data_IF_312778633755
#
_entry.id   IF_312778633755
#
_cell.length_a   1.000
_cell.length_b   1.000
_cell.length_c   1.000
_cell.angle_alpha   90.00
_cell.angle_beta   90.00
_cell.angle_gamma   90.00
#
_symmetry.space_group_name_H-M   'P 1'
#
loop_
_entity.id
_entity.type
_entity.pdbx_description
1 polymer ?
#
# COMPACT_ATOMS: atom_id res chain seq x y z
N UNK A 1 -30.87 3.68 -11.94
CA UNK A 1 -29.63 3.56 -11.48
C UNK A 1 -29.12 2.33 -10.88
N UNK A 2 -29.86 2.79 -9.80
CA UNK A 2 -29.44 1.65 -8.30
C UNK A 2 -29.00 -0.18 -9.05
N UNK A 3 -30.15 -0.66 -9.40
CA UNK A 3 -29.98 -1.70 -10.49
C UNK A 3 -28.92 -1.82 -11.05
N UNK A 4 -28.64 -0.98 -11.54
CA UNK A 4 -26.90 -1.30 -12.51
C UNK A 4 -25.52 -1.20 -11.82
N UNK A 5 -25.80 -0.51 -10.50
CA UNK A 5 -24.54 -0.89 -9.51
C UNK A 5 -24.55 -1.76 -8.67
N UNK A 6 -25.78 -2.72 -8.61
CA UNK A 6 -25.67 -4.07 -7.83
C UNK A 6 -25.04 -5.13 -8.98
N UNK A 7 -25.99 -4.83 -9.89
CA UNK A 7 -25.21 -5.85 -11.13
C UNK A 7 -23.56 -6.13 -11.54
N UNK A 8 -23.26 -4.80 -11.65
CA UNK A 8 -21.67 -4.42 -11.87
C UNK A 8 -21.08 -4.56 -10.13
N UNK A 9 -21.57 -4.91 -8.91
CA UNK A 9 -20.77 -4.91 -7.63
C UNK A 9 -20.64 -6.30 -7.83
N UNK A 10 -21.97 -7.12 -8.51
CA UNK A 10 -21.55 -8.92 -8.21
C UNK A 10 -20.98 -9.19 -9.64
N UNK A 11 -20.78 -8.62 -10.81
CA UNK A 11 -19.87 -8.94 -11.69
C UNK A 11 -18.41 -8.30 -10.96
N UNK A 12 -17.79 -7.55 -10.36
CA UNK A 12 -16.78 -7.11 -9.87
C UNK A 12 -15.88 -8.11 -8.85
N UNK A 13 -16.75 -8.89 -8.08
CA UNK A 13 -16.59 -9.94 -7.02
C UNK A 13 -16.96 -11.62 -6.96
N UNK A 14 -17.58 -11.83 -8.30
CA UNK A 14 -17.78 -13.20 -8.36
C UNK A 14 -17.47 -13.40 -9.63
N UNK A 15 -16.97 -12.73 -10.40
CA UNK A 15 -15.73 -12.84 -11.62
C UNK A 15 -14.27 -13.48 -11.82
N UNK A 16 -13.83 -12.45 -10.53
CA UNK A 16 -12.57 -13.02 -9.81
C UNK A 16 -12.43 -14.14 -9.18
N UNK A 17 -13.32 -14.53 -8.48
CA UNK A 17 -13.18 -15.21 -7.94
C UNK A 17 -13.34 -16.69 -8.51
N UNK A 18 -14.24 -16.95 -9.28
CA UNK A 18 -14.47 -17.97 -9.91
C UNK A 18 -13.19 -17.78 -11.52
N UNK A 19 -12.65 -16.82 -11.83
CA UNK A 19 -11.37 -17.09 -12.43
C UNK A 19 -10.06 -17.51 -11.75
N UNK A 20 -9.89 -17.35 -10.48
CA UNK A 20 -8.99 -17.55 -9.74
C UNK A 20 -8.57 -19.07 -9.18
N UNK A 21 -10.08 -19.74 -8.90
CA UNK A 21 -10.27 -20.90 -8.72
C UNK A 21 -10.14 -21.51 -10.18
N UNK A 22 -10.50 -21.49 -10.88
CA UNK A 22 -10.14 -21.63 -12.77
C UNK A 22 -8.70 -22.01 -12.92
N UNK A 23 -7.99 -20.65 -12.45
CA UNK A 23 -6.32 -20.63 -13.02
C UNK A 23 -5.30 -21.31 -11.97
N UNK A 24 -5.78 -21.84 -10.75
CA UNK A 24 -5.39 -22.05 -9.54
C UNK A 24 -5.32 -23.40 -9.97
N UNK A 25 -6.18 -24.38 -10.47
CA UNK A 25 -6.24 -25.73 -11.13
C UNK A 25 -5.56 -26.00 -12.89
N UNK A 26 -4.79 -24.65 -13.12
CA UNK A 26 -4.46 -25.24 -14.88
C UNK A 26 -2.94 -25.81 -14.35
N UNK A 27 -2.37 -26.96 -15.29
CA UNK A 27 -1.06 -27.21 -15.05
C UNK A 27 0.21 -26.15 -15.02
N UNK A 28 -0.10 -24.88 -15.93
CA UNK A 28 0.86 -23.74 -16.10
C UNK A 28 0.99 -23.34 -14.33
N UNK A 29 0.40 -23.42 -13.77
CA UNK A 29 0.01 -22.77 -11.96
C UNK A 29 1.03 -24.21 -11.29
N UNK A 30 1.67 -25.28 -11.85
CA UNK A 30 1.96 -26.20 -11.42
C UNK A 30 3.26 -25.88 -10.62
N UNK A 31 3.77 -26.38 -9.48
CA UNK A 31 5.09 -25.94 -9.20
C UNK A 31 6.11 -26.66 -9.95
N UNK A 32 5.91 -27.53 -10.90
CA UNK A 32 6.67 -28.68 -11.88
C UNK A 32 6.01 -28.33 -12.86
N UNK A 33 5.98 -27.20 -14.16
CA UNK A 33 5.86 -27.34 -15.42
C UNK A 33 6.05 -28.71 -16.24
N UNK A 34 4.91 -28.88 -16.86
CA UNK A 34 5.29 -30.04 -17.99
C UNK A 34 6.23 -29.93 -18.96
N UNK A 35 7.04 -30.29 -19.72
CA UNK A 35 8.20 -30.20 -20.68
C UNK A 35 7.82 -29.44 -22.16
N UNK A 36 6.28 -29.36 -22.49
CA UNK A 36 5.48 -29.36 -23.41
C UNK A 36 5.05 -27.99 -22.86
N UNK A 37 5.23 -27.39 -22.02
CA UNK A 37 4.49 -25.75 -21.58
C UNK A 37 5.17 -24.85 -21.86
N UNK A 38 4.88 -24.02 -22.07
CA UNK A 38 5.07 -22.34 -22.93
C UNK A 38 5.91 -21.54 -21.37
N UNK A 39 6.83 -21.36 -21.21
CA UNK A 39 7.07 -20.63 -20.19
C UNK A 39 6.78 -19.01 -20.55
N UNK A 40 6.34 -18.50 -21.47
CA UNK A 40 5.87 -17.55 -21.06
C UNK A 40 4.21 -17.29 -21.11
N UNK A 41 4.19 -18.59 -21.23
CA UNK A 41 2.05 -18.93 -20.94
C UNK A 41 2.38 -19.15 -19.55
N UNK A 42 2.98 -19.54 -19.04
CA UNK A 42 2.91 -20.00 -17.39
C UNK A 42 3.00 -18.78 -17.01
N UNK A 43 3.92 -17.57 -17.41
CA UNK A 43 4.03 -16.33 -17.05
C UNK A 43 3.10 -15.91 -17.01
N UNK A 44 2.60 -15.94 -17.99
CA UNK A 44 0.53 -15.18 -18.23
C UNK A 44 -0.36 -15.31 -17.38
N UNK A 45 -0.36 -17.04 -17.13
CA UNK A 45 -1.23 -17.59 -16.48
C UNK A 45 -1.13 -16.52 -14.69
N UNK A 46 0.44 -17.20 -14.40
CA UNK A 46 0.76 -16.72 -12.93
C UNK A 46 -0.02 -15.00 -12.80
N UNK A 47 0.40 -14.28 -13.71
CA UNK A 47 0.21 -13.23 -13.29
C UNK A 47 -1.48 -12.71 -13.60
N UNK A 48 -1.89 -13.39 -14.36
CA UNK A 48 -4.06 -13.39 -14.17
C UNK A 48 -4.30 -14.26 -12.85
N UNK A 49 -3.42 -14.84 -12.11
CA UNK A 49 -3.68 -15.77 -10.97
C UNK A 49 -3.59 -14.48 -9.86
N UNK A 50 -2.42 -13.78 -10.19
CA UNK A 50 -1.98 -13.13 -8.98
C UNK A 50 -3.18 -11.69 -9.15
N UNK A 51 -3.44 -11.47 -10.30
CA UNK A 51 -3.90 -10.18 -10.36
C UNK A 51 -5.56 -10.30 -9.99
N UNK A 52 -6.46 -11.60 -9.94
CA UNK A 52 -7.63 -11.99 -9.68
C UNK A 52 -7.27 -12.34 -8.27
N UNK A 53 -6.20 -12.90 -7.50
CA UNK A 53 -6.20 -12.89 -6.12
C UNK A 53 -6.55 -10.99 -5.36
N UNK A 54 -5.70 -10.36 -6.19
CA UNK A 54 -5.94 -8.75 -6.13
C UNK A 54 -7.00 -8.39 -6.01
N UNK A 55 -7.94 -8.80 -6.73
CA UNK A 55 -9.23 -8.34 -7.31
C UNK A 55 -10.06 -8.72 -6.15
N UNK A 56 -9.69 -9.78 -5.63
CA UNK A 56 -11.08 -10.42 -5.04
C UNK A 56 -10.36 -9.67 -3.33
N UNK A 57 -9.13 -9.73 -3.04
CA UNK A 57 -8.66 -8.79 -1.71
C UNK A 57 -9.23 -7.43 -2.12
N UNK A 58 -8.85 -6.81 -2.86
CA UNK A 58 -9.36 -5.49 -3.32
C UNK A 58 -11.13 -5.27 -2.88
N UNK A 59 -12.20 -6.17 -3.50
CA UNK A 59 -13.65 -6.05 -3.78
C UNK A 59 -14.37 -6.79 -3.06
N UNK A 60 -13.80 -8.05 -2.49
CA UNK A 60 -14.25 -8.89 -1.79
C UNK A 60 -13.92 -9.47 -0.66
N UNK A 61 -14.13 -9.16 0.88
CA UNK A 61 -13.97 -9.38 1.76
C UNK A 61 -14.19 -10.67 2.91
N UNK A 62 -15.11 -11.37 1.95
CA UNK A 62 -16.16 -12.36 2.13
C UNK A 62 -14.88 -13.37 2.43
N UNK A 63 -14.74 -13.72 3.94
CA UNK A 63 -13.08 -15.17 4.09
C UNK A 63 -13.73 -16.26 4.00
N UNK A 64 -13.18 -16.92 3.22
CA UNK A 64 -13.62 -18.34 3.06
C UNK A 64 -14.15 -18.52 1.20
N UNK A 65 -14.74 -17.37 0.25
CA UNK A 65 -14.53 -17.29 -0.94
C UNK A 65 -14.05 -17.61 -2.25
N UNK A 66 -12.97 -17.52 -1.74
CA UNK A 66 -11.33 -17.89 -2.79
C UNK A 66 -10.23 -18.10 -2.02
N UNK A 67 -9.13 -19.04 -2.37
CA UNK A 67 -7.45 -18.87 -1.98
C UNK A 67 -7.56 -17.86 -1.50
N UNK A 68 -6.84 -17.94 -0.03
CA UNK A 68 -6.18 -16.70 0.35
C UNK A 68 -4.55 -16.17 -0.55
N UNK A 69 -4.30 -17.40 -0.89
CA UNK A 69 -2.98 -17.11 -1.18
C UNK A 69 -2.77 -17.55 -2.92
N UNK A 70 -1.42 -17.35 -3.85
CA UNK A 70 -1.12 -18.24 -4.44
C UNK A 70 0.42 -19.16 -3.89
N UNK A 71 0.75 -20.08 -4.80
CA UNK A 71 2.07 -20.77 -4.61
C UNK A 71 3.24 -19.94 -5.00
N UNK A 72 4.33 -20.08 -4.19
CA UNK A 72 5.95 -19.29 -3.96
C UNK A 72 5.93 -18.98 -5.46
N UNK A 73 5.95 -19.78 -6.28
CA UNK A 73 6.26 -20.67 -8.03
C UNK A 73 5.29 -19.96 -8.27
N UNK A 74 4.05 -19.16 -8.28
CA UNK A 74 3.18 -18.53 -8.82
C UNK A 74 3.67 -17.17 -8.79
N UNK A 75 3.75 -16.79 -8.07
CA UNK A 75 4.46 -14.99 -7.26
C UNK A 75 5.96 -15.18 -7.89
N UNK A 76 6.99 -15.76 -8.11
CA UNK A 76 8.11 -15.75 -8.96
C UNK A 76 8.06 -15.63 -10.40
N UNK A 77 7.10 -16.36 -10.92
CA UNK A 77 6.74 -16.36 -12.31
C UNK A 77 6.29 -14.85 -12.11
N UNK A 78 4.78 -14.31 -11.72
CA UNK A 78 4.03 -13.28 -12.11
C UNK A 78 4.95 -12.15 -11.85
N UNK A 79 5.68 -11.56 -11.17
CA UNK A 79 6.60 -10.96 -10.87
C UNK A 79 7.51 -9.79 -11.84
N UNK A 80 8.02 -11.03 -12.28
CA UNK A 80 9.11 -9.92 -13.35
C UNK A 80 8.30 -10.09 -14.78
N UNK A 81 7.21 -11.13 -14.96
CA UNK A 81 6.04 -10.47 -16.03
C UNK A 81 4.74 -9.26 -15.54
N UNK A 82 4.58 -8.99 -14.69
CA UNK A 82 3.77 -8.05 -14.33
C UNK A 82 4.67 -6.56 -14.10
N UNK A 83 6.17 -6.40 -13.85
CA UNK A 83 7.10 -5.32 -14.10
C UNK A 83 7.30 -5.31 -15.36
N UNK A 84 6.86 -6.07 -16.39
CA UNK A 84 7.19 -6.19 -17.38
C UNK A 84 5.75 -5.53 -18.30
N UNK A 85 4.93 -6.00 -18.19
CA UNK A 85 3.28 -5.31 -18.25
C UNK A 85 2.77 -3.96 -17.89
N UNK A 86 3.42 -3.65 -16.67
CA UNK A 86 3.70 -2.13 -16.21
C UNK A 86 3.97 -1.30 -16.96
N UNK A 87 5.61 -1.56 -17.31
CA UNK A 87 6.48 -0.82 -18.28
C UNK A 87 5.54 -0.36 -19.51
N UNK A 88 5.20 -1.55 -20.07
CA UNK A 88 4.14 -1.39 -21.06
C UNK A 88 2.72 -0.19 -21.08
N UNK A 89 2.04 -0.48 -20.07
CA UNK A 89 1.32 0.62 -19.71
C UNK A 89 1.62 2.08 -19.12
N UNK A 90 2.68 2.16 -18.68
CA UNK A 90 3.56 3.32 -18.48
C UNK A 90 3.93 4.39 -19.92
N UNK A 91 4.11 3.72 -20.60
CA UNK A 91 4.18 3.73 -21.75
C UNK A 91 3.23 4.30 -22.83
N UNK A 92 2.30 3.56 -22.89
CA UNK A 92 1.30 3.93 -23.23
C UNK A 92 0.24 5.12 -22.74
N UNK A 93 0.72 4.79 -21.30
CA UNK A 93 0.48 6.77 -20.27
C UNK A 93 1.06 7.70 -20.84
N UNK A 94 2.51 7.46 -21.10
CA UNK A 94 3.21 8.67 -21.71
C UNK A 94 2.68 9.20 -22.85
N UNK A 95 1.77 8.48 -23.48
CA UNK A 95 1.32 9.22 -25.10
C UNK A 95 -0.32 9.58 -25.07
N UNK A 96 -0.71 9.42 -23.54
CA UNK A 96 -2.11 9.68 -23.66
C UNK A 96 -2.09 11.43 -24.16
N UNK A 97 -1.39 12.14 -23.77
CA UNK A 97 -1.74 13.66 -23.91
C UNK A 97 -1.43 14.16 -25.91
N UNK A 98 -0.74 13.17 -26.09
CA UNK A 98 -0.40 13.16 -27.43
C UNK A 98 -1.87 11.86 -28.02
N UNK A 99 -2.40 11.61 -28.19
CA UNK A 99 -3.89 10.91 -28.00
C UNK A 99 -4.72 11.72 -28.11
N UNK A 100 -4.89 12.49 -26.91
CA UNK A 100 -6.12 13.71 -26.78
C UNK A 100 -5.35 15.15 -27.48
N UNK A 101 -4.42 15.41 -27.78
CA UNK A 101 -4.56 16.33 -29.10
C UNK A 101 -4.25 15.92 -30.28
N UNK A 102 -4.31 14.46 -30.78
CA UNK A 102 -4.69 14.24 -32.04
C UNK A 102 -5.88 13.69 -32.57
N UNK A 103 -6.60 12.85 -31.51
CA UNK A 103 -7.88 12.49 -31.75
C UNK A 103 -8.86 13.52 -31.75
N UNK A 104 -9.95 13.42 -32.81
CA UNK A 104 -10.96 14.62 -32.55
C UNK A 104 -12.70 13.64 -31.87
N UNK A 105 -12.28 12.26 -31.90
CA UNK A 105 -13.01 11.05 -31.12
C UNK A 105 -13.48 11.28 -29.45
N UNK A 106 -13.82 12.45 -28.76
CA UNK A 106 -14.00 12.55 -27.56
C UNK A 106 -14.33 11.03 -26.82
N UNK A 107 -15.45 10.58 -27.61
CA UNK A 107 -15.82 9.33 -26.49
C UNK A 107 -14.55 7.91 -26.91
N UNK A 108 -13.70 7.62 -27.99
CA UNK A 108 -12.87 7.54 -27.97
C UNK A 108 -11.64 7.83 -26.68
N UNK A 109 -11.52 8.81 -26.69
CA UNK A 109 -10.63 9.53 -25.40
C UNK A 109 -11.03 8.98 -24.49
N UNK A 110 -12.10 9.14 -23.81
CA UNK A 110 -12.80 8.64 -22.86
C UNK A 110 -12.78 7.03 -22.53
N UNK A 111 -12.63 5.99 -23.35
CA UNK A 111 -12.44 4.71 -23.65
C UNK A 111 -11.02 4.73 -23.28
N UNK A 112 -9.69 5.35 -23.48
CA UNK A 112 -8.56 4.98 -23.42
C UNK A 112 -8.27 5.36 -22.24
N UNK A 113 -8.82 6.56 -21.81
CA UNK A 113 -8.62 6.82 -20.40
C UNK A 113 -8.85 6.19 -19.17
N UNK A 114 -10.52 5.85 -19.23
CA UNK A 114 -10.99 4.47 -18.72
C UNK A 114 -10.00 3.36 -18.65
N UNK A 115 -9.48 2.70 -20.16
CA UNK A 115 -9.05 1.58 -20.01
C UNK A 115 -7.54 2.07 -19.13
N UNK A 116 -6.68 3.58 -19.20
CA UNK A 116 -5.62 3.23 -18.09
C UNK A 116 -5.70 3.55 -16.56
N UNK A 117 -6.97 3.55 -16.44
CA UNK A 117 -7.68 3.03 -15.21
C UNK A 117 -7.80 2.47 -14.60
N UNK A 118 -8.47 1.47 -15.15
CA UNK A 118 -8.53 0.10 -15.26
C UNK A 118 -7.29 -0.80 -15.12
N UNK A 119 -6.38 -0.65 -15.95
CA UNK A 119 -5.26 -0.99 -16.07
C UNK A 119 -4.24 -0.59 -14.51
N UNK A 120 -4.77 0.43 -13.80
CA UNK A 120 -3.96 0.99 -13.01
C UNK A 120 -4.52 0.27 -11.47
N UNK A 121 -5.53 -0.15 -11.62
CA UNK A 121 -6.21 -0.82 -10.60
C UNK A 121 -5.94 -1.96 -10.73
N UNK A 122 -5.48 -2.87 -11.95
CA UNK A 122 -4.93 -4.25 -11.85
C UNK A 122 -3.84 -4.17 -11.51
N UNK A 123 -3.01 -2.73 -11.94
CA UNK A 123 -1.46 -2.95 -10.85
C UNK A 123 -1.71 -3.11 -9.57
N UNK A 124 -2.50 -2.11 -8.96
CA UNK A 124 -2.92 -2.50 -7.59
C UNK A 124 -2.98 -3.50 -6.84
N UNK A 125 -4.19 -4.56 -7.79
CA UNK A 125 -4.53 -5.77 -7.45
C UNK A 125 -3.42 -6.52 -7.85
N UNK A 126 -2.43 -6.22 -8.55
CA UNK A 126 -1.31 -7.53 -8.50
C UNK A 126 0.02 -7.18 -7.71
N UNK A 127 -0.16 -5.69 -6.91
CA UNK A 127 0.61 -5.45 -5.80
C UNK A 127 -0.04 -6.04 -4.55
N UNK A 128 -1.81 -5.85 -3.92
CA UNK A 128 -1.89 -6.31 -3.23
C UNK A 128 -2.08 -8.15 -3.02
N UNK A 129 -2.09 -8.97 -4.40
CA UNK A 129 -1.70 -10.60 -4.89
C UNK A 129 -0.78 -10.36 -3.90
N UNK A 130 0.85 -9.88 -4.74
CA UNK A 130 1.90 -10.31 -4.23
C UNK A 130 1.80 -10.08 -2.87
N UNK A 131 2.19 -9.27 -2.00
CA UNK A 131 1.95 -8.89 -0.99
C UNK A 131 1.07 -9.66 -0.04
N UNK A 132 0.06 -9.95 -0.56
CA UNK A 132 -1.12 -11.29 0.67
C UNK A 132 -0.13 -12.36 0.21
N UNK A 133 0.73 -12.64 -0.93
CA UNK A 133 1.19 -14.41 -1.41
C UNK A 133 2.47 -14.58 -0.78
N UNK A 134 3.17 -13.54 -0.44
CA UNK A 134 4.81 -13.32 -0.01
C UNK A 134 4.88 -13.72 1.62
N UNK A 135 3.59 -12.73 2.14
CA UNK A 135 3.23 -12.96 3.75
C UNK A 135 3.08 -13.99 3.89
N UNK A 136 2.37 -14.85 3.08
CA UNK A 136 1.90 -16.55 3.56
C UNK A 136 3.08 -17.22 2.99
N UNK A 137 3.81 -16.79 2.22
CA UNK A 137 5.14 -17.85 2.06
C UNK A 137 6.80 -17.44 3.16
N UNK A 138 6.62 -16.63 3.67
CA UNK A 138 7.19 -16.01 4.75
C UNK A 138 7.06 -16.63 6.10
N UNK A 139 5.73 -16.86 5.98
CA UNK A 139 5.22 -17.61 7.52
C UNK A 139 5.33 -19.23 7.30
N UNK A 140 5.26 -19.70 5.99
CA UNK A 140 5.71 -21.28 5.77
C UNK A 140 7.25 -21.48 5.49
N UNK A 141 8.19 -20.49 5.43
CA UNK A 141 9.64 -20.68 5.08
C UNK A 141 9.68 -21.19 3.98
N UNK A 142 8.38 -20.36 2.72
CA UNK A 142 8.77 -21.27 1.38
C UNK A 142 9.48 -19.72 0.61
N UNK A 143 9.63 -18.82 1.31
CA UNK A 143 10.41 -17.62 1.10
C UNK A 143 11.03 -16.67 2.03
N UNK A 144 12.10 -16.34 2.22
CA UNK A 144 12.98 -15.75 2.94
C UNK A 144 12.03 -14.11 3.09
N UNK A 145 12.56 -13.36 3.98
CA UNK A 145 12.41 -11.76 4.16
C UNK A 145 12.78 -11.08 3.12
N UNK A 146 14.43 -11.35 2.29
CA UNK A 146 14.98 -10.87 1.13
C UNK A 146 14.34 -11.01 0.03
N UNK A 147 13.98 -12.22 0.10
CA UNK A 147 13.38 -12.93 -1.01
C UNK A 147 12.21 -11.95 -1.46
N UNK A 148 11.71 -11.63 -0.38
CA UNK A 148 10.15 -11.33 -0.01
C UNK A 148 10.05 -9.72 -0.29
N UNK A 149 11.44 -8.94 0.50
CA UNK A 149 11.10 -7.81 0.08
C UNK A 149 11.80 -7.47 -1.24
N UNK A 150 12.53 -7.57 -1.69
CA UNK A 150 13.27 -7.70 -2.92
C UNK A 150 11.64 -8.20 -4.45
N UNK A 151 11.12 -9.12 -4.26
CA UNK A 151 10.05 -8.70 -5.11
C UNK A 151 8.90 -8.07 -4.76
N UNK A 152 8.78 -7.55 -3.84
CA UNK A 152 7.33 -6.34 -3.31
C UNK A 152 8.36 -4.82 -3.75
N UNK A 153 9.30 -4.80 -3.85
CA UNK A 153 10.08 -3.73 -3.72
C UNK A 153 9.95 -3.31 -5.60
N UNK A 154 10.52 -4.70 -6.17
CA UNK A 154 10.50 -4.58 -7.44
C UNK A 154 9.15 -3.95 -8.19
N UNK A 155 8.18 -4.24 -7.80
CA UNK A 155 6.50 -4.40 -7.90
C UNK A 155 5.72 -2.68 -7.47
N UNK A 156 6.51 -1.99 -6.54
CA UNK A 156 6.57 -0.96 -5.99
C UNK A 156 7.52 0.42 -6.94
N UNK A 157 8.30 -0.47 -7.23
CA UNK A 157 8.83 0.65 -7.97
C UNK A 157 8.44 1.26 -9.44
N UNK A 158 7.85 0.34 -9.66
CA UNK A 158 7.07 -0.40 -11.33
C UNK A 158 6.17 0.89 -10.74
N UNK A 159 5.10 0.58 -9.80
CA UNK A 159 4.17 0.99 -10.11
C UNK A 159 4.40 2.60 -9.43
N UNK A 160 4.74 3.02 -8.25
CA UNK A 160 5.42 4.29 -8.36
C UNK A 160 6.03 5.14 -9.37
N UNK A 161 6.66 4.25 -10.04
CA UNK A 161 7.20 4.86 -11.71
C UNK A 161 6.26 5.37 -12.57
N UNK A 162 5.00 4.16 -12.62
CA UNK A 162 3.93 4.98 -13.40
C UNK A 162 3.15 5.72 -12.85
N UNK A 163 2.67 5.49 -11.66
CA UNK A 163 1.43 6.44 -10.71
C UNK A 163 2.07 8.16 -11.39
N UNK A 164 3.99 8.46 -11.33
CA UNK A 164 4.61 9.88 -11.67
C UNK A 164 3.86 9.95 -13.29
N UNK A 165 4.11 9.25 -14.21
CA UNK A 165 3.05 9.59 -15.37
C UNK A 165 1.60 9.79 -15.24
N UNK A 166 0.96 8.71 -14.86
CA UNK A 166 -0.34 9.37 -14.32
C UNK A 166 -0.85 10.85 -13.86
N UNK A 167 -0.01 10.77 -13.11
CA UNK A 167 -0.42 12.06 -12.11
C UNK A 167 0.08 13.64 -13.22
N UNK A 168 0.88 13.31 -14.19
CA UNK A 168 0.87 14.35 -14.74
C UNK A 168 -0.05 14.51 -16.02
N UNK A 169 -1.11 13.19 -16.19
CA UNK A 169 -2.02 13.38 -17.03
C UNK A 169 -3.51 13.79 -16.09
N UNK A 170 -3.21 13.94 -15.12
CA UNK A 170 -4.42 13.84 -13.93
C UNK A 170 -5.61 15.04 -14.39
N UNK A 171 -5.68 15.78 -15.30
CA UNK A 171 -6.37 16.04 -15.92
C UNK A 171 -7.27 15.26 -16.83
N UNK A 172 -6.44 15.10 -17.33
CA UNK A 172 -7.03 13.61 -18.66
C UNK A 172 -7.63 12.66 -17.84
N UNK A 173 -7.47 12.02 -17.14
CA UNK A 173 -7.97 10.96 -16.08
C UNK A 173 -9.02 11.24 -15.25
N UNK A 174 -9.52 12.77 -15.41
CA UNK A 174 -10.40 13.32 -14.26
C UNK A 174 -11.62 13.15 -15.21
N UNK A 175 -11.38 13.13 -16.42
CA UNK A 175 -12.48 13.24 -17.71
C UNK A 175 -13.51 12.40 -17.51
N UNK A 176 -12.85 10.75 -16.48
CA UNK A 176 -13.94 9.51 -16.43
C UNK A 176 -14.00 9.60 -14.84
N UNK A 177 -14.05 10.39 -14.48
CA UNK A 177 -14.13 10.74 -12.44
C UNK A 177 -15.41 10.44 -12.22
N UNK A 178 -16.71 10.61 -13.23
CA UNK A 178 -17.84 10.37 -12.99
C UNK A 178 -18.50 8.83 -13.52
N UNK A 179 -17.45 8.78 -13.92
CA UNK A 179 -18.13 7.06 -14.88
C UNK A 179 -18.78 6.29 -13.81
N UNK A 180 -19.92 5.46 -14.22
CA UNK A 180 -20.35 4.39 -13.28
C UNK A 180 -20.01 3.50 -12.75
N UNK A 181 -19.26 3.02 -13.84
CA UNK A 181 -17.63 1.94 -13.22
C UNK A 181 -17.29 2.66 -12.32
N UNK A 182 -16.28 3.58 -12.45
CA UNK A 182 -15.60 4.15 -11.10
C UNK A 182 -15.87 4.21 -9.76
N UNK A 183 -17.22 4.50 -9.69
CA UNK A 183 -18.18 4.98 -8.87
C UNK A 183 -18.10 3.81 -8.23
N UNK A 184 -18.77 2.12 -9.10
CA UNK A 184 -19.29 1.02 -8.76
C UNK A 184 -17.73 0.57 -8.29
N UNK A 185 -16.43 0.77 -8.29
CA UNK A 185 -15.57 0.29 -8.04
C UNK A 185 -15.27 1.04 -6.50
N UNK A 186 -15.25 2.25 -6.45
CA UNK A 186 -14.98 3.03 -4.99
C UNK A 186 -16.08 2.09 -3.98
N UNK A 187 -17.58 1.78 -4.04
CA UNK A 187 -17.99 1.33 -3.81
C UNK A 187 -18.04 -0.19 -3.39
N UNK A 188 -18.09 -0.41 -4.40
CA UNK A 188 -17.55 -1.99 -4.35
C UNK A 188 -16.08 -2.38 -3.29
N UNK A 189 -15.52 -1.73 -2.49
CA UNK A 189 -14.19 -1.52 -2.26
C UNK A 189 -14.10 -2.02 -1.11
N UNK A 190 -13.43 -3.20 -0.41
CA UNK A 190 -13.14 -3.99 1.08
C UNK A 190 -13.17 -2.88 2.35
N UNK A 191 -13.64 -2.91 2.83
CA UNK A 191 -13.28 -2.11 4.28
C UNK A 191 -11.66 -1.47 4.30
N UNK A 192 -10.92 -2.42 4.14
CA UNK A 192 -9.60 -2.39 4.86
C UNK A 192 -9.17 -1.68 3.54
N UNK A 193 -9.90 -1.37 2.23
CA UNK A 193 -9.26 -0.36 1.10
C UNK A 193 -10.30 0.98 1.18
N UNK A 194 -11.51 1.35 2.34
CA UNK A 194 -12.46 2.47 1.80
C UNK A 194 -12.00 3.65 2.88
N UNK A 195 -10.89 3.27 3.74
CA UNK A 195 -9.96 4.02 5.02
C UNK A 195 -9.06 4.44 3.73
N UNK A 196 -8.57 3.80 2.88
CA UNK A 196 -7.31 4.19 2.12
C UNK A 196 -7.24 3.89 1.00
N UNK A 197 -8.53 4.38 -0.01
CA UNK A 197 -9.01 4.09 -1.06
C UNK A 197 -6.97 4.05 -2.17
N UNK A 198 -7.07 3.17 -3.40
CA UNK A 198 -5.99 3.73 -4.13
C UNK A 198 -6.59 5.15 -4.79
N UNK A 199 -4.91 5.68 -4.91
CA UNK A 199 -5.37 6.99 -4.94
C UNK A 199 -6.22 8.04 -6.37
N UNK A 200 -6.37 7.13 -7.52
CA UNK A 200 -7.09 6.84 -8.41
C UNK A 200 -8.54 6.39 -8.12
N UNK A 201 -9.07 5.81 -7.10
CA UNK A 201 -10.27 5.72 -6.57
C UNK A 201 -10.75 6.86 -5.10
N UNK A 202 -9.71 7.35 -5.19
CA UNK A 202 -10.27 8.62 -4.00
C UNK A 202 -10.83 9.61 -4.62
N UNK A 203 -10.76 10.68 -3.68
CA UNK A 203 -11.37 11.59 -3.84
C UNK A 203 -10.94 12.71 -5.30
N UNK A 204 -9.70 12.47 -5.52
CA UNK A 204 -8.68 13.06 -5.94
C UNK A 204 -9.16 13.50 -7.52
N UNK A 205 -9.18 12.73 -8.31
CA UNK A 205 -10.22 12.30 -9.87
C UNK A 205 -11.48 13.67 -9.66
N UNK A 206 -12.16 13.11 -8.35
CA UNK A 206 -13.28 14.05 -8.92
C UNK A 206 -13.01 15.35 -8.30
N UNK A 207 -12.11 15.95 -7.27
CA UNK A 207 -11.69 16.90 -7.30
C UNK A 207 -10.85 17.91 -8.51
N UNK A 208 -10.60 17.14 -9.09
CA UNK A 208 -9.37 17.74 -10.72
C UNK A 208 -10.51 18.01 -11.17
N UNK A 209 -11.66 17.07 -11.46
CA UNK A 209 -12.79 17.74 -12.15
C UNK A 209 -13.49 18.81 -12.09
N UNK A 210 -14.02 18.76 -10.70
CA UNK A 210 -14.73 19.55 -10.22
C UNK A 210 -13.78 20.91 -10.25
N UNK A 211 -12.50 21.67 -10.17
CA UNK A 211 -11.50 22.59 -10.38
C UNK A 211 -11.84 22.79 -12.10
N UNK A 212 -11.59 21.55 -12.89
CA UNK A 212 -11.33 22.23 -14.45
C UNK A 212 -12.79 22.29 -14.77
N UNK A 213 -13.93 22.07 -14.39
CA UNK A 213 -15.50 22.46 -14.48
C UNK A 213 -15.30 23.97 -13.89
N UNK A 214 -15.07 24.41 -12.85
CA UNK A 214 -14.64 25.38 -12.38
C UNK A 214 -14.08 26.52 -13.20
N UNK A 215 -13.04 25.94 -13.64
CA UNK A 215 -11.83 26.53 -14.73
C UNK A 215 -12.88 27.17 -15.64
N UNK A 216 -13.56 26.34 -16.66
CA UNK A 216 -14.54 26.30 -17.80
C UNK A 216 -15.33 27.17 -17.35
N UNK A 217 -16.22 27.22 -16.42
CA UNK A 217 -17.30 28.03 -15.92
C UNK A 217 -17.10 29.71 -15.92
N UNK A 218 -15.66 29.72 -15.50
CA UNK A 218 -15.13 31.21 -15.28
C UNK A 218 -14.53 31.85 -16.57
N UNK A 219 -14.14 30.74 -17.81
CA UNK A 219 -13.34 31.44 -18.42
C UNK A 219 -14.13 31.95 -19.30
N UNK A 220 -14.65 33.34 -19.67
CA UNK A 220 -15.83 34.10 -20.86
C UNK A 220 -15.79 33.72 -21.99
N UNK A 221 -14.46 33.35 -22.30
CA UNK A 221 -13.64 33.03 -23.61
C UNK A 221 -14.57 31.28 -24.19
N UNK A 222 -14.88 30.23 -22.85
CA UNK A 222 -15.37 29.31 -22.94
C UNK A 222 -16.78 28.85 -22.72
N UNK A 223 -17.31 29.85 -22.12
CA UNK A 223 -18.83 29.66 -21.66
C UNK A 223 -19.29 29.78 -22.67
N UNK A 224 -18.94 29.75 -24.45
CA UNK A 224 -20.19 29.69 -25.26
C UNK A 224 -20.18 28.07 -25.81
N UNK A 225 -19.30 27.32 -24.81
CA UNK A 225 -18.45 25.99 -25.58
C UNK A 225 -19.29 25.41 -24.08
N UNK A 226 -19.66 25.99 -22.97
CA UNK A 226 -20.14 24.93 -21.71
C UNK A 226 -21.41 24.83 -21.78
N UNK A 227 -22.16 24.10 -23.02
CA UNK A 227 -23.47 23.35 -23.02
C UNK A 227 -22.89 22.23 -22.13
N UNK A 228 -24.05 21.62 -21.13
CA UNK A 228 -24.16 20.43 -20.48
C UNK A 228 -23.66 19.35 -20.74
N UNK A 229 -22.85 18.87 -22.24
CA UNK A 229 -22.34 17.35 -22.22
C UNK A 229 -20.79 17.66 -23.08
N UNK A 230 -20.66 18.68 -23.38
CA UNK A 230 -19.47 18.12 -25.04
C UNK A 230 -18.48 19.28 -24.55
N UNK A 231 -18.13 20.04 -23.56
CA UNK A 231 -16.59 20.92 -24.06
C UNK A 231 -15.94 20.24 -22.42
N UNK A 232 -15.31 19.44 -22.46
CA UNK A 232 -14.12 19.73 -21.37
C UNK A 232 -12.78 19.38 -21.95
N UNK A 233 -11.75 20.57 -22.70
CA UNK A 233 -10.61 20.25 -22.94
C UNK A 233 -9.72 20.95 -21.34
N UNK A 234 -8.94 20.39 -21.13
CA UNK A 234 -7.76 21.06 -19.97
C UNK A 234 -7.42 21.57 -20.78
N UNK A 235 -6.91 23.44 -20.03
CA UNK A 235 -6.14 24.14 -20.51
C UNK A 235 -5.06 24.37 -19.37
N UNK A 236 -3.85 24.06 -20.55
CA UNK A 236 -2.52 23.66 -19.09
C UNK A 236 -1.95 24.72 -18.25
N UNK A 237 -2.09 24.41 -16.91
CA UNK A 237 -0.59 24.40 -15.66
C UNK A 237 -0.67 23.62 -14.63
N UNK A 238 0.16 23.05 -14.36
CA UNK A 238 0.50 22.11 -13.64
C UNK A 238 0.85 22.99 -11.83
N UNK A 239 -0.04 22.20 -11.19
CA UNK A 239 0.26 22.47 -10.09
C UNK A 239 0.76 20.82 -9.57
N UNK A 240 2.06 21.17 -9.16
CA UNK A 240 2.67 19.92 -8.49
C UNK A 240 2.78 19.93 -7.33
N UNK A 241 1.34 18.82 -7.00
CA UNK A 241 1.35 18.54 -5.29
C UNK A 241 2.07 17.42 -5.42
N UNK A 242 3.01 17.19 -4.45
CA UNK A 242 3.42 16.03 -4.21
C UNK A 242 2.90 14.84 -3.43
N UNK A 243 2.22 14.06 -4.07
CA UNK A 243 1.49 12.95 -3.09
C UNK A 243 2.40 12.10 -2.38
N UNK A 244 2.27 11.42 -1.27
CA UNK A 244 3.61 10.80 -0.97
C UNK A 244 2.96 9.16 -1.14
N UNK A 245 3.94 8.72 -1.74
CA UNK A 245 3.52 7.26 -1.54
C UNK A 245 3.52 6.20 -0.21
N UNK A 246 2.39 6.10 -0.20
CA UNK A 246 2.28 5.58 1.82
C UNK A 246 0.90 4.37 1.60
N UNK A 247 1.31 3.29 0.72
CA UNK A 247 0.14 2.14 0.29
C UNK A 247 0.62 0.70 1.04
N UNK A 248 1.75 0.30 0.85
CA UNK A 248 2.59 -0.68 0.93
C UNK A 248 2.36 -0.89 2.86
N UNK A 249 2.59 0.17 3.36
CA UNK A 249 2.65 0.10 4.95
C UNK A 249 0.99 -0.70 5.52
N UNK A 250 0.06 -0.33 5.02
CA UNK A 250 -1.44 -0.66 4.61
C UNK A 250 -1.08 -1.88 5.29
N UNK A 251 -0.98 -2.84 4.06
CA UNK A 251 -1.31 -3.55 3.36
C UNK A 251 -0.68 -5.19 4.58
N UNK A 252 0.68 -5.01 4.71
CA UNK A 252 0.61 -6.15 6.09
C UNK A 252 -0.10 -6.45 7.08
N UNK A 253 -1.02 -5.60 7.22
CA UNK A 253 -1.79 -5.55 7.95
C UNK A 253 -3.31 -6.59 8.41
N UNK A 254 -3.33 -7.39 7.00
CA UNK A 254 -4.01 -8.38 6.90
C UNK A 254 -3.33 -9.59 6.07
N UNK A 255 -2.21 -9.87 7.12
CA UNK A 255 -2.06 -11.53 7.51
C UNK A 255 -2.14 -11.21 9.09
N UNK A 256 -1.86 -12.14 10.22
CA UNK A 256 -2.58 -12.20 11.15
C UNK A 256 -1.18 -10.95 11.91
N UNK A 257 -1.85 -9.75 12.11
CA UNK A 257 -1.14 -8.49 12.03
C UNK A 257 -0.12 -8.39 12.60
N UNK A 258 0.92 -8.64 11.87
CA UNK A 258 2.17 -8.20 12.64
C UNK A 258 2.04 -6.55 12.39
N UNK A 259 1.40 -5.87 13.89
CA UNK A 259 1.01 -4.77 13.93
C UNK A 259 2.66 -4.06 14.20
N UNK A 260 3.52 -3.57 13.51
CA UNK A 260 4.45 -3.06 13.58
C UNK A 260 3.50 -1.20 13.85
N UNK A 261 3.94 -1.49 15.34
CA UNK A 261 3.48 -0.26 16.46
C UNK A 261 4.78 0.75 16.26
N UNK A 262 4.92 1.47 16.04
CA UNK A 262 5.61 2.78 16.11
C UNK A 262 5.67 3.63 17.43
N UNK A 263 6.70 2.72 18.56
CA UNK A 263 6.56 3.92 18.99
C UNK A 263 7.31 5.52 19.32
N UNK A 264 6.58 6.68 19.56
CA UNK A 264 7.40 7.97 19.91
C UNK A 264 7.51 8.30 21.46
N UNK A 265 8.64 8.82 21.06
CA UNK A 265 9.10 9.62 22.83
C UNK A 265 9.43 11.17 22.17
N UNK A 266 9.25 11.89 23.19
CA UNK A 266 9.47 14.03 22.29
C UNK A 266 9.78 14.11 23.51
N UNK A 267 11.54 14.80 23.50
CA UNK A 267 12.29 15.25 24.64
C UNK A 267 10.90 16.30 25.57
N UNK A 268 11.60 16.91 26.56
CA UNK A 268 10.10 18.72 26.94
C UNK A 268 10.76 19.46 26.30
N UNK A 269 12.23 19.79 26.03
CA UNK A 269 12.25 20.84 26.00
C UNK A 269 12.34 20.72 23.77
N UNK A 270 11.75 20.03 23.13
CA UNK A 270 10.96 19.29 22.12
C UNK A 270 12.65 19.75 21.19
N UNK A 271 13.90 19.80 21.64
CA UNK A 271 15.48 18.96 20.76
C UNK A 271 15.54 18.02 20.28
N UNK A 272 15.25 17.15 20.69
CA UNK A 272 15.32 15.36 20.64
C UNK A 272 13.84 14.88 20.54
N UNK A 273 13.54 14.17 19.97
CA UNK A 273 13.21 12.91 20.03
C UNK A 273 13.46 11.32 19.73
N UNK A 274 12.79 10.39 20.16
CA UNK A 274 12.70 9.07 20.07
C UNK A 274 11.66 8.07 19.12
N UNK A 275 12.16 7.36 18.52
CA UNK A 275 11.12 6.18 17.78
C UNK A 275 11.73 4.48 18.55
N UNK A 276 10.82 3.77 18.16
CA UNK A 276 11.32 2.11 18.35
C UNK A 276 9.71 1.42 17.14
N UNK A 277 10.49 0.87 16.52
CA UNK A 277 9.66 0.14 15.66
C UNK A 277 9.37 -1.05 15.94
N UNK A 278 8.10 -1.99 16.72
CA UNK A 278 8.27 -3.29 17.54
C UNK A 278 7.25 -3.67 16.35
N UNK A 279 7.64 -4.34 15.64
CA UNK A 279 7.47 -5.54 14.29
C UNK A 279 8.08 -6.77 15.04
N UNK A 280 6.73 -7.38 15.32
CA UNK A 280 7.51 -8.99 15.65
C UNK A 280 7.10 -9.97 14.51
N UNK A 281 8.75 -10.60 14.46
CA UNK A 281 8.48 -12.05 13.97
C UNK A 281 8.61 -12.74 14.92
N UNK A 282 7.14 -13.28 15.03
CA UNK A 282 6.95 -14.57 15.86
C UNK A 282 8.14 -15.85 15.94
N UNK A 283 8.93 -15.30 17.15
CA UNK A 283 10.19 -16.40 17.48
C UNK A 283 11.31 -15.87 17.37
N UNK A 284 12.05 -14.66 17.12
CA UNK A 284 13.36 -14.41 17.41
C UNK A 284 13.70 -12.48 17.44
N UNK A 285 13.20 -11.84 18.15
CA UNK A 285 13.48 -10.58 18.47
C UNK A 285 13.38 -10.67 20.06
N UNK A 286 14.79 -10.49 20.37
CA UNK A 286 15.37 -10.01 21.61
C UNK A 286 15.72 -9.29 22.45
N UNK A 287 15.45 -7.94 21.60
CA UNK A 287 15.80 -6.79 21.95
C UNK A 287 14.86 -6.31 21.42
N UNK A 288 14.55 -5.12 22.11
CA UNK A 288 14.02 -3.29 21.00
C UNK A 288 15.06 -2.36 21.11
N UNK A 289 14.84 -2.16 19.86
CA UNK A 289 16.17 -1.02 19.51
C UNK A 289 15.18 0.46 19.52
N UNK A 290 15.78 1.16 20.36
CA UNK A 290 15.23 2.84 20.17
C UNK A 290 16.19 3.71 19.69
N UNK A 291 15.56 4.92 18.75
CA UNK A 291 16.94 5.29 18.08
C UNK A 291 16.27 6.70 18.81
N UNK A 292 17.55 7.72 18.49
CA UNK A 292 17.17 9.02 19.18
C UNK A 292 17.78 9.90 18.28
N UNK A 293 17.17 11.00 17.88
CA UNK A 293 17.47 11.80 16.81
C UNK A 293 17.23 13.36 17.60
N UNK A 294 17.70 14.37 16.77
CA UNK A 294 17.60 16.19 16.92
C UNK A 294 16.82 16.23 16.11
N UNK A 295 15.64 17.09 16.80
CA UNK A 295 14.57 17.55 16.12
C UNK A 295 15.38 18.72 14.41
N UNK A 296 16.09 19.19 14.95
CA UNK A 296 16.61 20.41 14.17
C UNK A 296 16.91 20.08 12.56
N UNK A 297 17.90 18.30 12.49
CA UNK A 297 18.27 18.37 11.26
C UNK A 297 17.98 16.99 11.39
N UNK A 298 17.22 16.14 12.04
CA UNK A 298 16.78 14.95 11.53
C UNK A 298 18.30 13.98 11.69
N UNK A 299 18.85 14.52 12.48
CA UNK A 299 20.07 13.14 12.88
C UNK A 299 20.38 12.79 13.69
N UNK A 300 20.91 11.52 14.10
CA UNK A 300 21.11 10.86 15.08
C UNK A 300 22.02 11.93 16.13
N UNK A 301 21.03 11.46 17.54
CA UNK A 301 21.71 12.56 18.63
C UNK A 301 22.89 11.73 19.25
N UNK A 302 24.06 12.66 18.52
CA UNK A 302 25.41 11.89 18.70
C UNK A 302 25.79 12.55 20.16
N UNK A 303 25.15 13.84 20.42
CA UNK A 303 25.33 14.55 21.83
C UNK A 303 24.75 13.84 22.66
N UNK A 304 24.20 12.99 22.75
CA UNK A 304 23.34 12.05 23.96
C UNK A 304 24.54 10.66 23.85
N UNK A 305 25.66 10.80 22.98
CA UNK A 305 26.14 9.50 23.68
C UNK A 305 26.38 9.19 24.56
N UNK A 306 27.09 7.65 25.55
CA UNK A 306 27.26 7.66 26.61
C UNK A 306 26.23 8.08 27.69
N UNK A 307 24.81 8.46 27.54
CA UNK A 307 23.80 9.12 28.66
C UNK A 307 23.19 7.37 28.89
N UNK A 308 23.41 7.35 30.55
CA UNK A 308 22.22 6.33 30.89
C UNK A 308 20.97 7.13 30.75
N UNK A 309 20.17 5.83 29.94
CA UNK A 309 18.37 5.98 29.92
C UNK A 309 17.62 4.50 30.66
N UNK A 310 16.54 5.30 30.64
CA UNK A 310 15.81 4.18 30.94
C UNK A 310 14.56 4.05 30.50
N UNK A 311 13.76 2.68 30.00
CA UNK A 311 12.66 2.33 29.50
C UNK A 311 11.42 1.49 30.31
N UNK A 312 11.06 1.90 30.57
CA UNK A 312 9.92 1.14 31.96
C UNK A 312 10.72 1.03 32.68
N UNK A 313 11.85 1.61 33.41
CA UNK A 313 12.82 1.30 34.02
C UNK A 313 13.72 0.37 34.54
N UNK A 314 13.60 -0.16 32.70
CA UNK A 314 15.16 -1.09 32.43
C UNK A 314 15.89 -0.67 32.17
N UNK A 315 17.06 -0.52 33.09
CA UNK A 315 18.51 0.37 32.23
C UNK A 315 18.81 -0.30 30.93
N UNK A 316 19.73 1.08 30.29
CA UNK A 316 20.11 1.09 29.05
C UNK A 316 21.23 2.10 29.26
N UNK A 317 21.86 2.41 27.42
CA UNK A 317 22.95 3.44 27.54
C UNK A 317 22.29 4.15 26.09
N UNK A 318 22.83 5.25 25.58
CA UNK A 318 22.70 5.55 23.85
C UNK A 318 24.38 5.02 23.91
N UNK A 319 24.62 4.90 22.49
CA UNK A 319 25.39 4.66 22.00
C UNK A 319 25.82 5.80 21.22
N UNK A 320 26.82 5.67 20.63
CA UNK A 320 27.44 6.55 19.17
C UNK A 320 26.58 7.26 18.52
N UNK A 321 25.77 6.35 17.92
CA UNK A 321 24.54 6.43 16.72
C UNK A 321 23.33 6.85 17.28
N UNK A 322 23.02 6.95 18.74
CA UNK A 322 21.89 7.69 18.93
C UNK A 322 21.11 6.23 19.61
N UNK A 323 21.60 5.58 19.48
CA UNK A 323 20.75 3.80 19.95
C UNK A 323 21.29 3.91 21.04
N UNK A 324 20.05 3.18 21.58
CA UNK A 324 19.31 2.15 22.98
C UNK A 324 18.83 1.29 22.87
N UNK A 325 19.39 -0.46 23.60
CA UNK A 325 18.65 -1.57 23.15
C UNK A 325 18.20 -2.47 24.46
N UNK A 326 17.02 -2.65 24.16
CA UNK A 326 16.62 -2.89 25.59
C UNK A 326 15.57 -4.30 25.51
N UNK A 327 15.92 -5.45 26.70
CA UNK A 327 15.43 -6.56 26.32
C UNK A 327 14.24 -6.79 26.13
N UNK A 328 13.31 -7.19 25.60
CA UNK A 328 12.03 -7.35 25.29
C UNK A 328 11.56 -8.03 26.58
N UNK A 329 12.09 -8.89 27.31
CA UNK A 329 11.79 -10.20 28.44
C UNK A 329 11.89 -9.16 29.25
N UNK A 330 12.41 -8.22 29.68
CA UNK A 330 12.51 -7.22 30.74
C UNK A 330 11.17 -6.05 30.33
N UNK A 331 11.25 -5.49 29.48
CA UNK A 331 10.24 -4.97 29.53
C UNK A 331 8.32 -5.27 29.51
N UNK A 332 8.77 -6.36 29.43
CA UNK A 332 6.99 -7.29 29.55
C UNK A 332 7.29 -7.46 31.19
N UNK A 333 8.43 -7.87 31.59
CA UNK A 333 8.29 -8.29 33.13
C UNK A 333 7.93 -6.60 33.99
N UNK A 334 8.15 -5.77 33.20
CA UNK A 334 8.25 -4.04 33.46
C UNK A 334 6.50 -3.64 33.48
N UNK A 335 6.50 -4.17 32.08
CA UNK A 335 4.78 -3.99 31.88
C UNK A 335 3.81 -4.88 33.15
N UNK A 336 3.52 -5.79 33.24
CA UNK A 336 3.00 -6.58 33.88
C UNK A 336 2.64 -6.07 35.51
N UNK A 337 3.80 -5.69 35.69
CA UNK A 337 4.05 -4.79 37.13
C UNK A 337 3.16 -3.32 37.02
N UNK A 338 2.79 -2.77 36.17
CA UNK A 338 2.32 -1.76 35.93
C UNK A 338 3.02 -0.41 35.27
N UNK A 339 4.26 -0.71 35.09
CA UNK A 339 5.35 0.52 35.13
C UNK A 339 4.90 1.10 33.50
N UNK A 340 5.02 2.32 33.41
CA UNK A 340 4.45 3.04 32.53
C UNK A 340 5.58 2.85 31.13
N UNK A 341 5.48 3.21 30.33
CA UNK A 341 6.60 2.79 29.14
C UNK A 341 7.03 4.63 28.71
N UNK A 342 7.36 4.61 29.52
CA UNK A 342 8.48 6.30 29.70
C UNK A 342 9.84 5.85 29.48
N UNK A 343 10.21 6.92 28.75
CA UNK A 343 12.02 6.63 28.28
C UNK A 343 12.86 8.10 29.41
N UNK A 344 13.58 7.52 29.79
CA UNK A 344 14.13 8.55 30.77
C UNK A 344 15.47 8.99 30.19
N UNK A 345 16.04 9.67 29.62
CA UNK A 345 17.16 10.06 28.90
C UNK A 345 18.49 11.31 29.86
N UNK A 346 19.18 10.48 30.72
CA UNK A 346 20.20 11.21 31.87
C UNK A 346 19.50 11.73 32.48
N UNK A 347 17.94 11.44 32.88
CA UNK A 347 17.21 11.46 34.69
C UNK A 347 16.43 12.49 33.98
N UNK A 348 15.75 13.17 31.77
CA UNK A 348 15.02 13.52 32.57
C UNK A 348 13.88 12.97 31.42
N UNK A 349 12.42 12.76 31.78
CA UNK A 349 11.48 12.22 31.64
C UNK A 349 10.97 12.37 30.18
N UNK A 350 10.48 11.63 29.10
CA UNK A 350 9.87 11.65 28.23
C UNK A 350 8.93 11.06 27.94
N UNK A 351 7.67 11.51 27.75
CA UNK A 351 6.58 10.52 27.87
C UNK A 351 6.23 9.86 26.89
N UNK A 352 6.00 8.88 26.41
CA UNK A 352 5.34 8.55 25.47
C UNK A 352 4.31 9.27 24.54
N UNK A 353 4.00 9.45 22.96
CA UNK A 353 2.74 9.91 22.67
C UNK A 353 1.54 9.25 22.93
N UNK A 354 0.46 10.00 22.92
CA UNK A 354 -0.55 9.33 23.38
C UNK A 354 -1.37 8.05 22.22
N UNK A 355 -1.04 8.68 21.26
CA UNK A 355 -1.28 7.87 19.75
C UNK A 355 -0.31 6.69 19.78
N UNK A 356 0.83 6.44 20.07
CA UNK A 356 1.39 5.04 20.10
C UNK A 356 1.49 4.42 21.54
N UNK A 357 0.39 5.02 22.30
CA UNK A 357 0.61 3.90 23.40
C UNK A 357 -0.64 2.93 24.07
N UNK A 358 -2.00 3.54 23.38
CA UNK A 358 -3.20 2.85 22.91
C UNK A 358 -2.58 1.55 21.52
N UNK A 359 -1.75 1.27 21.12
CA UNK A 359 -1.17 -0.20 20.51
C UNK A 359 -0.55 -0.69 21.10
N UNK A 360 0.59 -0.63 22.33
CA UNK A 360 1.54 -1.02 22.71
C UNK A 360 1.65 -2.00 24.12
N UNK A 361 0.39 -1.46 24.59
CA UNK A 361 0.14 -2.38 26.10
C UNK A 361 -0.24 -3.37 25.27
N UNK A 362 -1.88 -3.54 24.65
CA UNK A 362 -2.29 -4.66 23.99
C UNK A 362 -0.90 -5.60 23.45
N UNK A 363 0.00 -5.08 22.68
CA UNK A 363 0.80 -5.53 22.18
C UNK A 363 2.28 -6.11 22.92
N UNK A 364 2.55 -6.06 23.58
CA UNK A 364 3.42 -6.54 24.63
C UNK A 364 3.12 -7.59 26.01
N UNK A 365 1.82 -7.26 26.01
CA UNK A 365 1.13 -8.37 26.89
C UNK A 365 0.32 -9.38 25.84
N UNK A 366 0.44 -9.90 24.44
CA UNK A 366 0.38 -10.68 23.65
C UNK A 366 1.09 -11.43 23.64
N UNK A 367 2.32 -11.17 23.73
CA UNK A 367 3.44 -11.94 23.01
C UNK A 367 3.95 -13.08 23.91
N UNK A 368 3.45 -12.93 25.22
CA UNK A 368 3.44 -14.28 26.48
C UNK A 368 2.83 -15.65 26.37
N UNK A 369 1.69 -15.25 25.44
CA UNK A 369 0.73 -16.15 25.55
C UNK A 369 0.35 -17.87 24.56
N UNK A 370 2.29 -17.43 24.12
CA UNK A 370 1.84 -18.40 23.16
C UNK A 370 3.08 -19.89 22.81
N UNK A 371 3.43 -19.63 24.36
CA UNK A 371 4.91 -20.59 24.42
C UNK A 371 4.81 -21.99 25.71
N UNK A 372 3.38 -22.19 25.76
CA UNK A 372 3.63 -23.30 26.88
C UNK A 372 1.93 -24.30 26.64
N UNK A 373 1.75 -24.04 25.33
CA UNK A 373 0.84 -25.16 24.50
C UNK A 373 1.22 -26.32 23.56
#
# INVERSE_FOLDING_TARGET
MAGSIVELRRQLTSGPAAELRRLLDDPALQARLPESYDPQQAAERALSALRCLGRCLLFAPERGAFPERVGVHVLRRAVPRACEQMRGWKQAAAELGRLWDKEGDLRRLEEVTLQRVEERLDAEAICVGAAKSAAAAMQTGELTCEEADALLEQLQEELDSWDAVLLEHLDLLSVVADEPIVTAWQQALADAYRETPPWLLSEILREQAEASRREVENDPLLQPLATPTEALRPSRAPSQRAYPPRLLTVQMAAAPATRNVLLRWNAPGGDHYAFASLGVPVGETRELEVRVFRTEDDREADDLAERPVTLAGVAGTIDARGVCRFSVDELRRAAEKGQPLELQVGGESWPADEQSLAGVERTLLQLGGSAND
#
